data_IF_304731926407
#
_entry.id   IF_304731926407
#
_cell.length_a   1.000
_cell.length_b   1.000
_cell.length_c   1.000
_cell.angle_alpha   90.00
_cell.angle_beta   90.00
_cell.angle_gamma   90.00
#
_symmetry.space_group_name_H-M   'P 1'
#
loop_
_entity.id
_entity.type
_entity.pdbx_description
1 polymer ?
#
# COMPACT_ATOMS: atom_id res chain seq x y z
N UNK A 1 -48.27 78.47 -16.17
CA UNK A 1 -47.69 78.47 -15.38
C UNK A 1 -47.25 77.09 -14.64
N UNK A 2 -46.18 76.35 -15.52
CA UNK A 2 -45.57 74.77 -15.11
C UNK A 2 -44.28 74.79 -15.05
N UNK A 3 -43.73 74.56 -13.84
CA UNK A 3 -42.39 74.76 -13.27
C UNK A 3 -42.19 72.97 -13.63
N UNK A 4 -40.68 73.34 -14.24
CA UNK A 4 -39.87 72.16 -14.95
C UNK A 4 -38.96 72.06 -13.39
N UNK A 5 -39.25 71.18 -13.23
CA UNK A 5 -38.00 70.61 -12.07
C UNK A 5 -37.20 69.38 -12.95
N UNK A 6 -35.97 69.87 -12.96
CA UNK A 6 -34.77 69.13 -13.40
C UNK A 6 -33.97 68.50 -12.95
N UNK A 7 -34.19 67.08 -13.43
CA UNK A 7 -33.35 66.23 -12.16
C UNK A 7 -32.09 65.93 -12.74
N UNK A 8 -31.06 66.27 -11.80
CA UNK A 8 -29.65 65.53 -11.82
C UNK A 8 -29.81 64.62 -11.63
N UNK A 9 -29.06 64.21 -12.74
CA UNK A 9 -28.10 62.52 -12.44
C UNK A 9 -26.94 62.53 -12.73
N UNK A 10 -26.46 62.04 -10.84
CA UNK A 10 -24.78 61.98 -10.71
C UNK A 10 -25.00 60.59 -10.91
N UNK A 11 -23.85 60.12 -12.04
CA UNK A 11 -23.30 59.07 -12.47
C UNK A 11 -22.17 58.88 -11.42
N UNK A 12 -22.57 58.12 -10.95
CA UNK A 12 -21.15 57.14 -9.84
C UNK A 12 -20.10 56.15 -10.67
N UNK A 13 -19.25 56.59 -11.16
CA UNK A 13 -17.99 55.72 -12.23
C UNK A 13 -17.43 54.81 -11.35
N UNK A 14 -17.82 53.45 -10.54
CA UNK A 14 -17.00 52.70 -9.80
C UNK A 14 -15.87 52.20 -10.15
N UNK A 15 -14.95 52.74 -10.19
CA UNK A 15 -13.77 52.02 -10.52
C UNK A 15 -13.27 50.68 -10.19
N UNK A 16 -13.62 49.12 -10.45
CA UNK A 16 -13.62 48.53 -10.12
C UNK A 16 -11.74 47.93 -10.40
N UNK A 17 -10.90 48.23 -9.85
CA UNK A 17 -9.60 47.58 -9.46
C UNK A 17 -9.70 46.27 -9.44
N UNK A 18 -9.36 45.66 -10.76
CA UNK A 18 -8.88 43.90 -10.79
C UNK A 18 -7.42 44.43 -10.20
N UNK A 19 -7.56 43.29 -8.91
CA UNK A 19 -6.37 43.33 -8.43
C UNK A 19 -5.74 41.53 -9.42
N UNK A 20 -4.91 41.86 -10.55
CA UNK A 20 -4.14 40.52 -10.60
C UNK A 20 -3.54 40.01 -9.31
N UNK A 21 -4.61 39.22 -9.26
CA UNK A 21 -4.06 37.75 -8.43
C UNK A 21 -2.94 37.20 -9.20
N UNK A 22 -1.73 37.57 -8.69
CA UNK A 22 -0.30 36.37 -9.15
C UNK A 22 -0.78 35.07 -8.48
N UNK A 23 -1.66 34.29 -10.18
CA UNK A 23 -1.58 33.19 -10.03
C UNK A 23 0.17 32.30 -9.43
N UNK A 24 0.66 31.98 -8.30
CA UNK A 24 1.09 31.46 -7.59
C UNK A 24 1.19 29.98 -8.57
N UNK A 25 1.97 29.80 -9.66
CA UNK A 25 2.30 28.66 -10.25
C UNK A 25 2.10 27.30 -9.56
N UNK A 26 1.42 26.63 -9.08
CA UNK A 26 1.94 25.39 -8.73
C UNK A 26 2.71 24.33 -9.60
N UNK A 27 4.04 24.51 -8.35
CA UNK A 27 5.37 24.23 -9.07
C UNK A 27 4.49 22.24 -8.86
N UNK A 28 5.08 22.15 -10.33
CA UNK A 28 5.06 20.79 -10.44
C UNK A 28 6.24 19.98 -9.92
N UNK A 29 6.04 20.17 -9.06
CA UNK A 29 6.77 18.85 -8.12
C UNK A 29 6.63 17.52 -8.64
N UNK A 30 7.15 17.47 -9.62
CA UNK A 30 7.07 16.00 -9.82
C UNK A 30 7.91 15.24 -8.47
N UNK A 31 7.21 14.90 -7.40
CA UNK A 31 7.81 14.67 -5.85
C UNK A 31 7.03 13.39 -6.90
N UNK A 32 8.91 12.46 -7.07
CA UNK A 32 9.44 11.31 -7.43
C UNK A 32 8.17 10.05 -6.95
N UNK A 33 7.86 9.73 -8.17
CA UNK A 33 7.07 8.58 -7.48
C UNK A 33 7.63 7.29 -6.38
N UNK A 34 6.92 7.47 -5.42
CA UNK A 34 7.64 6.62 -4.49
C UNK A 34 7.86 5.45 -4.94
N UNK A 35 9.38 4.81 -3.83
CA UNK A 35 10.16 3.71 -4.29
C UNK A 35 9.75 2.79 -3.13
N UNK A 36 8.66 1.65 -3.45
CA UNK A 36 8.39 0.54 -2.96
C UNK A 36 9.03 -1.07 -3.02
N UNK A 37 9.15 -1.44 -2.11
CA UNK A 37 9.47 -2.94 -2.27
C UNK A 37 8.36 -3.97 -2.18
N UNK A 38 8.09 -4.54 -2.77
CA UNK A 38 6.64 -5.45 -2.52
C UNK A 38 7.75 -7.17 -2.43
N UNK A 39 7.55 -7.36 -1.07
CA UNK A 39 7.81 -9.26 -1.11
C UNK A 39 6.58 -9.48 -0.90
N UNK A 40 6.27 -11.04 -1.79
CA UNK A 40 5.46 -11.79 -1.34
C UNK A 40 6.17 -13.30 -1.73
N UNK A 41 5.03 -14.27 -1.65
CA UNK A 41 4.76 -15.45 -1.98
C UNK A 41 3.74 -16.32 -2.81
N UNK A 42 3.26 -17.32 -2.50
CA UNK A 42 2.78 -17.68 -4.26
C UNK A 42 1.74 -17.16 -4.53
N UNK A 43 0.96 -16.44 -3.61
CA UNK A 43 0.05 -15.27 -3.94
C UNK A 43 -0.21 -14.20 -4.36
N UNK A 44 1.27 -13.86 -4.39
CA UNK A 44 1.67 -12.26 -5.57
C UNK A 44 2.68 -13.22 -6.67
N UNK A 45 2.69 -14.12 -6.64
CA UNK A 45 3.51 -14.62 -8.02
C UNK A 45 2.02 -14.23 -9.25
N UNK A 46 1.22 -13.94 -9.33
CA UNK A 46 0.16 -13.36 -9.90
C UNK A 46 0.39 -12.23 -10.75
N UNK A 47 1.49 -11.35 -9.60
CA UNK A 47 1.93 -10.01 -10.85
C UNK A 47 2.90 -10.66 -11.53
N UNK A 48 3.23 -12.08 -11.22
CA UNK A 48 4.37 -12.46 -12.91
C UNK A 48 3.61 -12.61 -14.18
N UNK A 49 2.55 -12.82 -14.06
CA UNK A 49 1.48 -13.12 -14.99
C UNK A 49 0.38 -12.54 -15.70
N UNK A 50 0.44 -11.35 -14.62
CA UNK A 50 -1.14 -10.61 -14.91
C UNK A 50 -0.30 -9.30 -15.12
N UNK A 51 -0.20 -8.63 -16.24
CA UNK A 51 -0.06 -7.70 -16.69
C UNK A 51 -0.42 -5.89 -16.38
N UNK A 52 -1.62 -6.20 -16.31
CA UNK A 52 -2.52 -5.29 -15.89
C UNK A 52 -2.47 -5.32 -14.47
N UNK A 53 -2.53 -6.51 -13.54
CA UNK A 53 -2.52 -5.93 -12.52
C UNK A 53 -0.94 -5.29 -12.08
N UNK A 54 0.08 -5.19 -12.76
CA UNK A 54 1.50 -5.09 -12.77
C UNK A 54 1.97 -3.84 -13.28
N UNK A 55 1.44 -3.62 -14.22
CA UNK A 55 1.19 -2.19 -14.65
C UNK A 55 0.32 -1.02 -13.37
N UNK A 56 -0.87 -1.55 -13.33
CA UNK A 56 -1.81 -0.84 -12.05
C UNK A 56 -0.49 -0.52 -10.69
N UNK A 57 0.43 -1.50 -10.88
CA UNK A 57 0.87 -1.29 -9.01
C UNK A 57 2.19 -0.32 -9.37
N UNK A 58 2.47 -0.54 -10.82
CA UNK A 58 3.54 0.86 -11.24
C UNK A 58 2.88 2.14 -11.46
N UNK A 59 1.54 1.95 -11.83
CA UNK A 59 1.57 3.54 -12.00
C UNK A 59 1.30 4.37 -10.95
N UNK A 60 1.30 4.38 -9.66
CA UNK A 60 1.21 4.99 -8.40
C UNK A 60 2.90 5.22 -8.32
N UNK A 61 3.45 4.14 -8.22
CA UNK A 61 4.78 3.89 -7.71
C UNK A 61 5.64 3.28 -8.42
N UNK A 62 7.14 3.68 -7.84
CA UNK A 62 7.89 2.72 -8.62
C UNK A 62 8.11 1.88 -7.97
N UNK A 63 7.74 0.09 -7.93
CA UNK A 63 7.88 -1.17 -7.76
C UNK A 63 9.19 -1.54 -7.74
N UNK A 64 10.06 -2.02 -6.61
CA UNK A 64 10.55 -3.46 -6.80
C UNK A 64 10.20 -4.40 -6.31
N UNK A 65 10.04 -5.89 -7.14
CA UNK A 65 8.90 -7.00 -6.57
C UNK A 65 10.00 -8.07 -6.83
N UNK A 66 9.70 -8.70 -5.40
CA UNK A 66 10.40 -9.86 -4.79
C UNK A 66 9.46 -10.66 -4.58
N UNK A 67 8.48 -11.70 -5.41
CA UNK A 67 7.97 -12.61 -5.29
C UNK A 67 8.31 -13.84 -5.19
N UNK A 68 8.46 -14.96 -4.84
CA UNK A 68 8.37 -16.55 -5.15
C UNK A 68 7.49 -17.28 -4.66
N UNK A 69 7.33 -18.41 -5.46
CA UNK A 69 6.34 -19.42 -5.05
C UNK A 69 6.99 -20.06 -3.28
N UNK A 70 5.96 -20.26 -2.01
CA UNK A 70 6.75 -20.60 -1.25
C UNK A 70 7.89 -20.01 0.10
N UNK A 71 7.98 -18.50 -0.19
CA UNK A 71 8.56 -17.50 0.14
C UNK A 71 8.12 -17.97 1.86
N UNK A 72 9.03 -17.47 3.07
CA UNK A 72 8.61 -17.48 4.50
C UNK A 72 9.41 -16.30 4.82
N UNK A 73 8.91 -15.51 5.73
CA UNK A 73 8.92 -14.39 6.30
C UNK A 73 11.07 -14.37 7.11
N UNK A 74 10.99 -15.37 7.71
CA UNK A 74 12.74 -15.31 7.77
C UNK A 74 13.62 -16.42 7.84
N UNK A 75 12.80 -17.41 7.45
CA UNK A 75 13.50 -18.71 6.87
C UNK A 75 13.45 -18.96 5.51
N UNK A 76 14.65 -19.56 4.80
CA UNK A 76 14.55 -20.42 3.60
C UNK A 76 13.39 -20.84 3.38
N UNK A 77 12.78 -20.46 2.61
CA UNK A 77 11.24 -21.25 1.40
C UNK A 77 11.37 -22.83 1.72
N UNK A 78 10.26 -23.19 1.48
CA UNK A 78 10.07 -24.69 1.19
C UNK A 78 10.10 -25.71 -0.49
N UNK A 79 10.82 -24.41 -1.09
CA UNK A 79 11.87 -25.15 -2.20
C UNK A 79 13.29 -24.98 -2.15
N UNK A 80 13.84 -26.11 -1.84
CA UNK A 80 15.86 -25.50 -2.31
C UNK A 80 15.76 -24.31 -2.84
N UNK A 81 15.48 -24.00 -4.13
CA UNK A 81 15.82 -23.19 -5.05
C UNK A 81 15.21 -21.25 -4.28
N UNK A 82 14.27 -21.43 -3.32
CA UNK A 82 13.48 -20.48 -2.54
C UNK A 82 14.53 -19.77 -1.71
N UNK A 83 16.17 -19.46 -1.39
CA UNK A 83 16.75 -19.34 -0.28
C UNK A 83 16.56 -18.04 0.28
N UNK A 84 16.20 -17.02 -0.37
CA UNK A 84 16.09 -15.67 0.50
C UNK A 84 14.66 -15.76 1.29
N UNK A 85 14.47 -15.46 2.30
CA UNK A 85 13.11 -14.96 3.20
C UNK A 85 13.22 -13.60 2.98
N UNK A 86 11.52 -13.37 3.10
CA UNK A 86 11.36 -12.00 3.45
C UNK A 86 12.36 -11.41 3.97
N UNK A 87 12.80 -11.17 4.98
CA UNK A 87 13.85 -10.64 5.76
C UNK A 87 15.09 -10.56 5.07
N UNK A 88 15.37 -11.87 4.06
CA UNK A 88 16.71 -11.80 3.58
C UNK A 88 16.31 -10.55 2.27
N UNK A 89 15.21 -10.36 1.63
CA UNK A 89 15.26 -9.39 0.65
C UNK A 89 14.72 -8.36 0.84
N UNK A 90 14.24 -7.99 2.05
CA UNK A 90 14.35 -6.38 2.54
C UNK A 90 15.75 -5.93 2.89
N UNK A 91 16.65 -6.97 3.44
CA UNK A 91 17.87 -6.73 3.30
C UNK A 91 18.73 -6.58 2.36
N UNK A 92 18.62 -7.15 1.42
CA UNK A 92 19.19 -7.33 0.00
C UNK A 92 18.92 -6.12 -0.73
N UNK A 93 17.69 -5.38 -0.44
CA UNK A 93 17.28 -4.54 -1.00
C UNK A 93 17.42 -3.38 -0.65
N UNK A 94 18.40 -3.34 0.45
CA UNK A 94 17.89 -1.74 1.38
C UNK A 94 19.15 -0.64 0.38
N UNK A 95 18.73 0.41 0.22
CA UNK A 95 18.93 1.98 -0.22
C UNK A 95 18.23 2.12 -1.50
N UNK A 96 17.75 0.78 -2.26
CA UNK A 96 17.18 0.75 -3.66
C UNK A 96 15.52 1.29 -3.49
N UNK A 97 14.90 1.37 -2.50
CA UNK A 97 13.47 1.98 -2.41
C UNK A 97 13.76 2.71 -0.44
N UNK A 98 13.01 3.57 -0.77
CA UNK A 98 12.91 4.58 0.40
C UNK A 98 12.28 4.93 1.56
N UNK A 99 10.34 4.34 1.36
CA UNK A 99 9.87 4.86 1.68
C UNK A 99 9.19 3.47 2.24
N UNK A 100 8.75 2.47 1.81
CA UNK A 100 7.45 1.80 1.89
C UNK A 100 8.20 0.21 1.47
N UNK A 101 7.96 -0.82 3.00
CA UNK A 101 7.98 -2.03 2.05
C UNK A 101 6.71 -2.98 2.18
N UNK A 102 6.03 -3.60 1.18
CA UNK A 102 5.26 -4.41 1.77
C UNK A 102 5.20 -5.77 1.64
N UNK A 103 4.52 -6.46 2.60
CA UNK A 103 4.71 -7.76 3.29
C UNK A 103 3.62 -8.62 2.62
N UNK A 104 4.06 -9.19 1.80
CA UNK A 104 2.40 -10.31 1.15
C UNK A 104 2.96 -11.72 1.34
N UNK A 105 3.54 -12.60 2.19
CA UNK A 105 4.26 -13.51 2.52
C UNK A 105 3.62 -13.76 3.90
N UNK A 106 3.67 -15.35 4.43
CA UNK A 106 3.34 -15.91 5.63
C UNK A 106 2.43 -17.03 5.87
N UNK A 107 1.87 -17.26 4.29
CA UNK A 107 0.71 -18.84 4.81
C UNK A 107 2.04 -20.12 4.47
N UNK A 108 3.24 -20.01 4.68
CA UNK A 108 4.37 -20.92 4.57
C UNK A 108 4.80 -20.73 5.92
N UNK A 109 4.33 -20.34 7.02
CA UNK A 109 5.21 -19.94 8.19
C UNK A 109 4.46 -20.57 8.92
N UNK A 110 5.15 -20.83 10.63
CA UNK A 110 4.54 -21.27 11.57
C UNK A 110 4.15 -20.31 12.28
N UNK A 111 2.56 -20.30 13.07
CA UNK A 111 1.67 -19.87 13.47
C UNK A 111 2.26 -19.53 14.76
N UNK A 112 1.86 -18.80 15.79
CA UNK A 112 2.56 -18.81 17.35
C UNK A 112 3.44 -17.13 17.38
N UNK A 113 3.98 -17.88 18.44
CA UNK A 113 5.49 -17.22 18.67
C UNK A 113 6.46 -16.89 17.41
N UNK A 114 6.54 -18.18 16.76
CA UNK A 114 7.07 -17.96 15.59
C UNK A 114 6.79 -16.87 14.58
N UNK A 115 5.95 -16.74 14.32
CA UNK A 115 5.21 -15.88 13.39
C UNK A 115 5.43 -13.82 14.13
N UNK A 116 5.38 -14.63 15.23
CA UNK A 116 5.30 -12.75 16.08
C UNK A 116 6.77 -12.51 16.26
N UNK A 117 7.73 -13.27 15.89
CA UNK A 117 8.86 -13.06 16.11
C UNK A 117 9.51 -12.74 14.75
N UNK A 118 9.21 -12.77 13.73
CA UNK A 118 9.38 -12.57 12.69
C UNK A 118 8.31 -11.68 11.91
N UNK A 119 7.36 -10.94 12.38
CA UNK A 119 6.66 -9.81 12.53
C UNK A 119 7.91 -8.28 13.07
N UNK A 120 8.22 -8.68 14.00
CA UNK A 120 9.32 -7.77 14.68
C UNK A 120 10.48 -7.95 14.35
N UNK A 121 11.19 -9.07 13.93
CA UNK A 121 12.14 -9.16 12.66
C UNK A 121 12.25 -7.89 11.90
N UNK A 122 11.30 -8.35 10.92
CA UNK A 122 10.93 -7.74 9.84
C UNK A 122 10.87 -6.16 10.02
N UNK A 123 9.58 -5.93 10.99
CA UNK A 123 9.64 -4.61 11.06
C UNK A 123 10.35 -3.65 11.70
N UNK A 124 11.40 -4.24 12.62
CA UNK A 124 12.14 -3.43 13.61
C UNK A 124 13.37 -3.45 12.37
N UNK A 125 14.16 -4.33 11.13
CA UNK A 125 14.92 -4.37 10.08
C UNK A 125 14.39 -2.56 9.34
N UNK A 126 13.47 -2.72 9.38
CA UNK A 126 12.21 -1.67 8.10
C UNK A 126 12.56 -0.25 8.62
N UNK A 127 12.27 -0.21 10.30
CA UNK A 127 12.76 1.10 11.19
C UNK A 127 14.37 1.36 11.14
N UNK A 128 14.86 0.07 10.76
CA UNK A 128 16.56 0.44 10.56
C UNK A 128 16.97 1.25 9.02
N UNK A 129 16.21 0.88 8.48
CA UNK A 129 16.24 1.68 7.14
C UNK A 129 15.06 2.87 6.80
N UNK A 130 14.77 2.95 7.84
CA UNK A 130 13.79 4.41 7.75
C UNK A 130 12.57 4.20 7.00
N UNK A 131 12.27 2.75 6.76
CA UNK A 131 10.98 2.74 5.89
C UNK A 131 9.99 2.08 6.87
N UNK A 132 8.31 2.24 6.27
CA UNK A 132 7.37 1.73 6.93
C UNK A 132 6.79 0.45 6.37
N UNK A 133 6.18 -0.34 6.82
CA UNK A 133 5.68 -2.16 6.72
C UNK A 133 4.25 -1.69 6.67
N UNK A 134 4.15 -1.96 5.22
CA UNK A 134 2.65 -2.05 4.76
C UNK A 134 2.78 -3.69 4.57
N UNK A 135 1.54 -4.78 5.72
CA UNK A 135 1.27 -5.76 5.64
C UNK A 135 0.15 -6.17 5.45
N UNK A 136 0.06 -7.02 4.51
CA UNK A 136 -0.92 -7.83 3.89
C UNK A 136 -1.73 -9.07 4.73
N UNK A 137 -2.54 -8.80 5.26
CA UNK A 137 -3.63 -9.81 5.83
C UNK A 137 -3.53 -10.98 4.90
N UNK A 138 -3.93 -12.13 5.78
CA UNK A 138 -4.36 -13.44 5.30
C UNK A 138 -5.83 -13.93 5.00
N UNK A 139 -6.24 -14.44 4.15
CA UNK A 139 -7.44 -14.97 3.70
C UNK A 139 -7.60 -16.10 4.87
N UNK A 140 -9.11 -15.67 5.57
CA UNK A 140 -9.57 -16.95 6.28
C UNK A 140 -10.47 -17.61 5.28
N UNK A 141 -10.08 -18.37 4.68
CA UNK A 141 -10.84 -19.56 4.09
C UNK A 141 -10.50 -20.78 3.84
N UNK A 142 -11.27 -21.92 3.34
CA UNK A 142 -10.88 -23.10 3.69
C UNK A 142 -10.04 -23.81 4.62
N UNK A 143 -9.14 -24.53 4.22
CA UNK A 143 -8.15 -25.40 4.69
C UNK A 143 -6.84 -23.93 5.92
N UNK A 144 -6.72 -23.02 4.87
CA UNK A 144 -5.95 -21.80 5.94
C UNK A 144 -6.78 -21.26 6.63
N UNK A 145 -8.10 -20.95 7.14
CA UNK A 145 -8.82 -20.60 8.11
C UNK A 145 -8.21 -20.55 9.16
N UNK A 146 -8.13 -21.12 10.23
CA UNK A 146 -7.21 -21.31 11.24
C UNK A 146 -6.03 -20.65 11.87
N UNK A 147 -5.71 -20.74 10.48
CA UNK A 147 -3.88 -19.99 10.22
C UNK A 147 -4.37 -18.81 10.40
N UNK A 148 -5.11 -18.35 9.30
CA UNK A 148 -4.83 -17.40 8.56
C UNK A 148 -5.62 -16.16 9.75
N UNK A 149 -6.81 -17.13 10.18
CA UNK A 149 -7.48 -15.88 11.49
C UNK A 149 -6.78 -15.84 12.59
N UNK A 150 -5.70 -16.70 13.10
CA UNK A 150 -4.48 -16.79 14.50
C UNK A 150 -3.62 -15.77 14.17
N UNK A 151 -2.57 -15.31 12.50
CA UNK A 151 -2.11 -14.77 12.13
C UNK A 151 -2.75 -13.27 12.27
N UNK A 152 -3.46 -13.20 11.63
CA UNK A 152 -4.35 -11.68 11.45
C UNK A 152 -4.49 -11.18 12.96
N UNK A 153 -4.83 -11.91 13.70
CA UNK A 153 -5.26 -11.42 14.81
C UNK A 153 -4.45 -11.36 15.81
N UNK A 154 -2.83 -11.56 15.30
CA UNK A 154 -1.50 -11.32 15.71
C UNK A 154 -1.02 -10.13 15.37
N UNK A 155 -1.60 -9.81 14.40
CA UNK A 155 -1.05 -8.62 13.53
C UNK A 155 -1.74 -7.54 13.85
N UNK A 156 -3.08 -7.30 14.06
CA UNK A 156 -4.09 -6.88 14.95
C UNK A 156 -3.87 -6.46 16.76
N UNK A 157 -3.11 -7.26 16.74
CA UNK A 157 -2.47 -6.75 17.82
C UNK A 157 -0.91 -6.30 18.52
N UNK A 158 -0.14 -6.26 17.17
CA UNK A 158 0.87 -5.29 16.80
C UNK A 158 1.08 -4.46 16.32
N UNK A 159 0.25 -4.43 15.58
CA UNK A 159 -0.18 -2.51 14.89
C UNK A 159 -0.13 -1.79 15.69
N UNK A 160 -0.86 -1.66 16.63
CA UNK A 160 -1.19 -0.25 17.70
C UNK A 160 0.17 -0.19 18.30
N UNK A 161 1.10 -1.15 18.20
CA UNK A 161 2.34 -1.22 19.33
C UNK A 161 3.94 -1.12 18.40
N UNK A 162 3.35 -0.69 17.16
CA UNK A 162 5.08 -0.96 16.02
C UNK A 162 4.62 0.10 15.19
N UNK A 163 5.27 1.57 15.45
CA UNK A 163 5.04 3.05 14.99
C UNK A 163 5.22 2.17 13.57
N UNK A 164 5.64 1.81 12.72
CA UNK A 164 5.82 1.49 11.34
C UNK A 164 5.46 0.40 10.76
N UNK A 165 4.69 -0.24 11.08
CA UNK A 165 3.58 -1.20 11.06
C UNK A 165 2.20 -0.50 10.47
N UNK A 166 1.90 -1.43 9.54
CA UNK A 166 0.41 -0.45 8.65
C UNK A 166 -0.09 -1.73 8.39
N UNK A 167 -1.24 -2.38 8.73
CA UNK A 167 -2.13 -3.48 8.28
C UNK A 167 -3.17 -2.62 6.82
N UNK A 168 -2.70 -3.68 5.47
CA UNK A 168 -3.84 -3.64 4.64
C UNK A 168 -4.76 -5.01 4.76
N UNK A 169 -5.88 -4.64 5.05
CA UNK A 169 -6.67 -5.21 5.03
C UNK A 169 -7.30 -6.38 3.84
N UNK A 170 -6.41 -7.23 3.09
CA UNK A 170 -6.58 -8.12 2.37
C UNK A 170 -7.51 -9.11 2.60
N UNK A 171 -8.14 -9.47 4.21
CA UNK A 171 -9.08 -10.49 4.31
C UNK A 171 -10.64 -9.85 4.01
N UNK A 172 -10.78 -8.86 4.15
CA UNK A 172 -11.84 -8.05 4.40
C UNK A 172 -11.83 -7.27 2.72
N UNK A 173 -11.27 -6.72 2.65
CA UNK A 173 -11.15 -6.36 0.80
C UNK A 173 -11.84 -7.74 -0.22
N UNK A 174 -11.45 -8.76 0.42
CA UNK A 174 -11.74 -9.92 -0.97
C UNK A 174 -12.84 -10.42 -0.38
N UNK A 175 -13.64 -10.13 0.59
CA UNK A 175 -14.83 -11.10 1.21
C UNK A 175 -15.74 -11.06 -0.14
N UNK A 176 -16.44 -11.93 -0.44
CA UNK A 176 -17.61 -12.33 -1.52
C UNK A 176 -17.14 -12.17 -2.43
N UNK A 177 -15.53 -12.07 -2.82
CA UNK A 177 -15.42 -11.87 -4.63
C UNK A 177 -15.17 -13.60 -4.65
N UNK A 178 -15.33 -14.49 -4.41
CA UNK A 178 -14.81 -15.73 -4.86
C UNK A 178 -16.17 -16.22 -6.05
N UNK A 179 -17.31 -15.72 -5.88
CA UNK A 179 -18.38 -15.56 -7.14
C UNK A 179 -17.93 -14.64 -8.27
N UNK A 180 -16.94 -13.67 -7.79
CA UNK A 180 -16.83 -12.72 -8.37
C UNK A 180 -15.16 -13.18 -9.72
N UNK A 181 -15.26 -14.73 -9.43
CA UNK A 181 -13.92 -14.83 -10.38
C UNK A 181 -12.31 -14.37 -9.77
N UNK A 182 -12.15 -14.07 -9.09
CA UNK A 182 -10.71 -13.44 -8.10
C UNK A 182 -9.89 -14.27 -8.13
N UNK A 183 -10.06 -15.61 -7.55
CA UNK A 183 -9.50 -17.14 -6.60
C UNK A 183 -9.41 -18.17 -7.66
N UNK A 184 -8.13 -19.05 -7.88
CA UNK A 184 -8.66 -19.95 -8.30
C UNK A 184 -9.93 -21.32 -7.02
N UNK A 185 -9.91 -22.44 -7.53
CA UNK A 185 -10.40 -22.78 -6.81
C UNK A 185 -10.07 -23.56 -5.29
N UNK A 186 -9.06 -23.22 -5.01
CA UNK A 186 -8.47 -22.86 -3.60
C UNK A 186 -8.64 -21.80 -2.68
N UNK A 187 -9.32 -20.53 -3.22
CA UNK A 187 -9.59 -19.26 -2.84
C UNK A 187 -8.93 -18.98 -2.24
N UNK A 188 -7.68 -19.24 -2.20
CA UNK A 188 -6.37 -18.47 -1.78
C UNK A 188 -5.46 -17.81 -3.26
N UNK A 189 -5.03 -18.46 -4.11
CA UNK A 189 -4.49 -18.06 -5.42
C UNK A 189 -5.17 -17.30 -6.13
N UNK A 190 -4.57 -16.23 -6.84
CA UNK A 190 -5.44 -15.51 -7.61
C UNK A 190 -4.97 -15.54 -8.86
N UNK A 191 -6.40 -15.01 -9.60
CA UNK A 191 -6.60 -14.90 -11.00
C UNK A 191 -6.52 -13.63 -11.59
N UNK A 192 -6.43 -13.46 -12.75
CA UNK A 192 -6.64 -11.51 -13.41
C UNK A 192 -7.28 -10.50 -12.48
N UNK A 193 -8.73 -11.02 -12.11
CA UNK A 193 -9.82 -9.76 -11.41
C UNK A 193 -8.99 -9.62 -10.08
N UNK A 194 -8.05 -11.03 -9.29
CA UNK A 194 -8.19 -11.14 -8.17
C UNK A 194 -6.50 -10.31 -7.72
N UNK A 195 -5.83 -10.61 -8.77
CA UNK A 195 -4.21 -9.66 -9.05
C UNK A 195 -4.73 -8.21 -9.17
N UNK A 196 -5.76 -8.04 -10.28
CA UNK A 196 -5.70 -5.90 -10.03
C UNK A 196 -6.52 -5.91 -8.67
N UNK A 197 -7.48 -6.37 -8.08
CA UNK A 197 -8.19 -5.91 -6.92
C UNK A 197 -6.77 -5.92 -5.41
N UNK A 198 -5.88 -7.18 -5.61
CA UNK A 198 -4.85 -6.63 -4.99
C UNK A 198 -3.85 -5.63 -5.04
N UNK A 199 -3.40 -5.34 -6.22
CA UNK A 199 -2.88 -4.21 -6.60
C UNK A 199 -3.33 -2.84 -6.10
N UNK A 200 -4.74 -2.68 -6.42
CA UNK A 200 -5.34 -1.60 -5.31
C UNK A 200 -5.42 -1.42 -3.92
N UNK A 201 -5.65 -2.71 -3.41
CA UNK A 201 -5.12 -2.32 -1.87
C UNK A 201 -4.15 -1.87 -1.93
N UNK A 202 -3.22 -2.55 -2.62
CA UNK A 202 -1.74 -2.46 -2.24
C UNK A 202 -1.17 -0.76 -2.22
N UNK A 203 -2.01 0.01 -3.42
CA UNK A 203 -1.88 1.35 -3.69
C UNK A 203 -2.20 2.33 -2.05
N UNK A 204 -3.58 1.85 -2.69
CA UNK A 204 -4.14 2.95 -1.59
C UNK A 204 -3.79 2.65 -0.36
N UNK A 205 -3.42 1.33 0.12
CA UNK A 205 -2.69 1.57 1.24
C UNK A 205 -0.69 1.97 1.74
N UNK A 206 -0.29 2.05 0.19
CA UNK A 206 0.82 2.90 0.41
C UNK A 206 0.94 4.20 0.38
N UNK A 207 -0.41 4.93 -0.19
CA UNK A 207 -0.73 5.93 -0.31
C UNK A 207 -1.16 6.79 1.32
N UNK A 208 -2.13 5.50 1.61
CA UNK A 208 -1.94 6.08 2.96
C UNK A 208 -1.02 6.21 4.65
N UNK A 209 -0.14 5.64 4.02
CA UNK A 209 1.78 5.78 4.78
C UNK A 209 2.16 6.70 4.06
N UNK A 210 2.08 7.28 2.81
CA UNK A 210 2.80 8.22 2.52
C UNK A 210 2.01 9.37 2.67
N UNK A 211 1.02 9.46 3.26
CA UNK A 211 0.53 10.81 3.41
C UNK A 211 0.80 11.17 4.96
N UNK A 212 0.45 9.61 5.45
CA UNK A 212 1.05 10.08 6.83
C UNK A 212 2.00 10.23 7.19
N UNK A 213 3.00 9.99 6.69
CA UNK A 213 4.63 10.31 6.17
C UNK A 213 4.85 11.86 6.18
N UNK A 214 4.33 12.18 5.22
CA UNK A 214 4.14 13.67 4.94
C UNK A 214 3.44 14.57 5.98
N UNK A 215 2.62 14.34 6.68
CA UNK A 215 2.14 15.39 7.53
C UNK A 215 3.14 14.80 8.56
N UNK A 216 3.54 14.00 9.24
CA UNK A 216 4.44 14.18 10.16
C UNK A 216 6.23 14.79 10.09
N UNK A 217 5.94 14.91 9.03
CA UNK A 217 7.52 16.34 8.34
C UNK A 217 6.90 17.59 8.69
N UNK A 218 5.73 17.43 9.20
CA UNK A 218 5.60 19.18 9.48
C UNK A 218 4.33 19.74 10.99
N UNK A 219 5.15 18.74 11.47
CA UNK A 219 4.44 18.98 13.11
C UNK A 219 6.38 18.92 13.64
#
# INVERSE_FOLDING_TARGET
>A
MRRLSGFLIIALTTIVAASAGEVVGASDGQAGRAKVLVIGDSVFTAFNHVASARELLDSEQKTIFAAQGCQKLVDPGCFAWVKLSALDQLKKNAGRFSEVVVIGTGYNDRIGTPFRDAVLAITQEAARQGVDVVWITYRQVRHVRGKATTMNKQLGKLDPKIENLHIADWNAFSEGKEKSGWFRADRIHLVTPGAVGLAQLINQSVAEVMAKRELAKVV
#
